data_IF_319453036262
#
_entry.id   IF_319453036262
#
_cell.length_a   1.000
_cell.length_b   1.000
_cell.length_c   1.000
_cell.angle_alpha   90.00
_cell.angle_beta   90.00
_cell.angle_gamma   90.00
#
_symmetry.space_group_name_H-M   'P 1'
#
loop_
_entity.id
_entity.type
_entity.pdbx_description
1 polymer ?
#
# COMPACT_ATOMS: atom_id res chain seq x y z
N UNK A 1 13.32 -28.52 -5.90
CA UNK A 1 13.90 -26.89 -5.94
C UNK A 1 12.24 -26.45 -6.53
N UNK A 2 11.44 -25.97 -5.92
CA UNK A 2 10.15 -26.42 -6.08
C UNK A 2 9.35 -24.91 -5.63
N UNK A 3 8.33 -23.42 -6.13
CA UNK A 3 7.56 -24.00 -7.13
C UNK A 3 7.59 -22.09 -7.71
N UNK A 4 8.20 -21.81 -8.96
CA UNK A 4 8.15 -20.21 -9.35
C UNK A 4 6.65 -20.33 -9.98
N UNK A 5 5.57 -20.91 -9.88
CA UNK A 5 4.44 -20.81 -10.48
C UNK A 5 3.00 -20.54 -10.70
N UNK A 6 2.77 -20.10 -9.25
CA UNK A 6 1.60 -19.30 -8.84
C UNK A 6 1.27 -17.58 -8.97
N UNK A 7 2.65 -17.13 -8.68
CA UNK A 7 2.40 -15.59 -8.32
C UNK A 7 2.51 -15.07 -8.90
N UNK A 8 2.52 -14.89 -10.23
CA UNK A 8 2.37 -14.11 -11.68
C UNK A 8 1.64 -13.07 -11.87
N UNK A 9 -0.09 -13.46 -11.14
CA UNK A 9 -0.96 -12.57 -11.23
C UNK A 9 -1.40 -11.62 -10.13
N UNK A 10 -1.08 -12.22 -9.00
CA UNK A 10 -0.39 -11.60 -7.71
C UNK A 10 0.32 -10.06 -7.67
N UNK A 11 1.03 -10.14 -8.32
CA UNK A 11 2.29 -9.33 -8.51
C UNK A 11 2.03 -8.56 -8.91
N UNK A 12 1.11 -8.40 -10.21
CA UNK A 12 1.16 -7.29 -11.44
C UNK A 12 0.75 -6.10 -11.19
N UNK A 13 -0.22 -6.23 -10.28
CA UNK A 13 -1.12 -5.22 -9.38
C UNK A 13 -0.82 -4.37 -8.24
N UNK A 14 0.20 -5.19 -7.80
CA UNK A 14 1.53 -4.64 -6.68
C UNK A 14 1.48 -3.31 -6.70
N UNK A 15 2.39 -3.16 -7.90
CA UNK A 15 3.46 -1.56 -8.33
C UNK A 15 1.83 -0.33 -8.46
N UNK A 16 0.73 -0.69 -9.25
CA UNK A 16 -0.35 -0.33 -9.38
C UNK A 16 -0.68 0.06 -8.08
N UNK A 17 -0.95 -0.87 -6.69
CA UNK A 17 -1.64 -0.52 -5.69
C UNK A 17 -0.74 0.83 -5.00
N UNK A 18 0.63 0.39 -4.69
CA UNK A 18 1.52 1.55 -4.22
C UNK A 18 1.52 2.95 -5.07
N UNK A 19 1.45 2.77 -6.61
CA UNK A 19 1.57 4.17 -6.98
C UNK A 19 -0.13 5.06 -6.64
N UNK A 20 -1.32 3.94 -6.23
CA UNK A 20 -2.18 4.47 -6.03
C UNK A 20 -2.43 5.04 -4.91
N UNK A 21 -1.76 4.30 -4.06
CA UNK A 21 -1.36 4.95 -2.25
C UNK A 21 -1.06 5.99 -1.85
N UNK A 22 0.48 6.59 -3.36
CA UNK A 22 0.72 7.60 -3.41
C UNK A 22 -0.18 8.84 -3.74
N UNK A 23 -0.97 8.54 -4.72
CA UNK A 23 -1.22 9.17 -5.26
C UNK A 23 -2.12 10.40 -4.20
N UNK A 24 -2.18 11.68 -4.19
CA UNK A 24 -3.08 12.86 -3.39
C UNK A 24 -4.59 12.25 -3.81
N UNK A 25 -4.87 12.37 -4.97
CA UNK A 25 -6.02 12.64 -5.29
C UNK A 25 -6.47 11.21 -5.55
N UNK A 26 -6.22 10.08 -4.83
CA UNK A 26 -6.37 8.96 -4.52
C UNK A 26 -7.83 8.87 -3.70
N UNK A 27 -9.27 8.01 -3.95
CA UNK A 27 -10.48 8.15 -3.33
C UNK A 27 -10.24 7.10 -2.60
N UNK A 28 -10.60 7.51 -0.69
CA UNK A 28 -10.57 7.33 0.58
C UNK A 28 -10.83 5.67 0.65
N UNK A 29 -12.18 5.42 -0.11
CA UNK A 29 -12.41 3.86 -0.06
C UNK A 29 -11.46 2.67 -0.92
N UNK A 30 -11.22 3.38 -1.89
CA UNK A 30 -10.11 2.58 -2.59
C UNK A 30 -8.93 2.22 -1.21
N UNK A 31 -8.34 3.54 -1.17
CA UNK A 31 -6.96 3.69 -0.07
C UNK A 31 -7.43 2.72 0.70
N UNK A 32 -8.61 2.77 1.71
CA UNK A 32 -8.99 1.42 2.83
C UNK A 32 -8.53 0.24 2.38
N UNK A 33 -8.94 -0.41 1.40
CA UNK A 33 -9.25 -1.43 0.44
C UNK A 33 -7.66 -1.67 0.31
N UNK A 34 -6.72 -0.57 -0.45
CA UNK A 34 -5.47 -1.09 -0.67
C UNK A 34 -4.45 -0.86 0.32
N UNK A 35 -4.47 0.30 1.04
CA UNK A 35 -3.16 0.36 1.88
C UNK A 35 -2.55 -1.05 2.72
N UNK A 36 -3.69 -1.77 3.69
CA UNK A 36 -3.65 -3.09 4.25
C UNK A 36 -2.78 -4.28 3.56
N UNK A 37 -2.81 -4.38 2.59
CA UNK A 37 -2.35 -5.17 1.32
C UNK A 37 -1.46 -4.83 1.00
N UNK A 38 -0.63 -3.74 1.15
CA UNK A 38 0.94 -3.56 1.13
C UNK A 38 1.50 -3.56 2.46
N UNK A 39 3.12 -4.23 1.60
CA UNK A 39 3.92 -4.58 2.34
C UNK A 39 4.40 -3.73 3.53
N UNK A 40 5.62 -3.79 4.88
CA UNK A 40 5.81 -2.90 5.49
C UNK A 40 6.54 -2.08 4.82
N UNK A 41 7.07 -2.00 4.32
CA UNK A 41 8.35 -1.16 3.54
C UNK A 41 7.70 -0.18 2.45
N UNK A 42 6.33 -0.91 1.73
CA UNK A 42 5.64 0.22 1.38
C UNK A 42 4.58 1.14 1.61
N UNK A 43 4.35 1.02 3.53
CA UNK A 43 3.44 1.63 3.92
C UNK A 43 4.73 2.15 4.68
N UNK A 44 5.57 2.02 5.15
CA UNK A 44 6.36 3.24 5.78
C UNK A 44 6.59 4.17 4.41
N UNK A 45 6.60 4.13 3.22
CA UNK A 45 6.81 4.46 2.43
C UNK A 45 6.10 6.04 2.22
N UNK A 46 4.76 5.21 2.00
CA UNK A 46 3.18 5.65 2.00
C UNK A 46 3.04 6.63 3.14
N UNK A 47 3.59 6.18 4.34
CA UNK A 47 3.03 7.70 5.45
C UNK A 47 4.23 8.10 6.07
N UNK A 48 5.27 8.26 4.97
CA UNK A 48 6.67 9.41 5.35
C UNK A 48 6.18 10.23 4.15
N UNK A 49 5.58 9.85 2.89
CA UNK A 49 5.37 10.66 1.21
C UNK A 49 4.50 11.73 1.61
N UNK A 50 5.43 12.54 1.45
CA UNK A 50 4.49 14.43 1.98
C UNK A 50 3.30 14.71 0.94
N UNK A 51 3.58 13.73 -0.33
CA UNK A 51 2.59 14.15 -1.77
C UNK A 51 1.25 12.76 -1.59
N UNK A 52 1.87 11.97 -0.95
CA UNK A 52 0.46 11.24 -0.79
C UNK A 52 -1.11 11.45 0.15
N UNK A 53 -2.32 11.31 -0.17
CA UNK A 53 -3.37 11.61 0.33
C UNK A 53 -3.10 11.86 2.16
N UNK A 54 -3.57 12.64 3.06
CA UNK A 54 -3.65 13.31 4.48
C UNK A 54 -4.20 11.62 4.95
N UNK A 55 -5.04 11.26 4.09
CA UNK A 55 -6.45 9.75 4.74
C UNK A 55 -4.99 8.36 4.59
N UNK A 56 -4.10 8.48 3.79
CA UNK A 56 -3.93 7.31 3.08
C UNK A 56 -2.53 7.25 4.22
N UNK A 57 -1.70 8.90 4.37
CA UNK A 57 -0.70 8.63 5.35
C UNK A 57 -1.04 8.28 6.73
N UNK A 58 -2.38 8.74 7.44
CA UNK A 58 -2.43 8.50 8.72
C UNK A 58 -3.40 7.19 8.84
N UNK A 59 -3.65 6.48 7.85
CA UNK A 59 -4.26 4.92 7.44
C UNK A 59 -3.34 3.84 7.48
N UNK A 60 -1.46 4.12 6.96
CA UNK A 60 -0.63 3.58 6.52
C UNK A 60 -0.12 3.99 8.16
N UNK A 61 0.06 5.10 8.66
CA UNK A 61 0.60 4.84 10.04
C UNK A 61 -0.54 4.18 10.87
N UNK A 62 -1.34 4.20 11.30
CA UNK A 62 -2.00 3.48 12.25
C UNK A 62 -1.35 1.48 12.15
N UNK A 63 -1.79 1.00 11.10
CA UNK A 63 -1.14 -0.02 10.67
C UNK A 63 0.06 -0.26 10.62
N UNK A 64 1.11 0.30 10.73
CA UNK A 64 2.40 0.78 11.23
C UNK A 64 2.41 0.25 12.45
N UNK A 65 1.80 0.96 13.01
CA UNK A 65 1.24 1.14 14.91
C UNK A 65 0.68 -0.46 15.36
N UNK A 66 0.12 -0.67 15.05
CA UNK A 66 -0.91 -2.06 15.06
C UNK A 66 -0.22 -3.52 14.53
N UNK A 67 1.03 -3.07 13.66
CA UNK A 67 1.51 -4.81 13.26
C UNK A 67 3.22 -4.73 14.03
N UNK A 68 3.44 -3.37 15.10
CA UNK A 68 4.45 -3.48 15.71
C UNK A 68 4.12 -4.34 17.36
#
# INVERSE_FOLDING_TARGET
MDCLGGEKRLNTQYPIKVAFCKNPKAKAPLLMKFIPTLNRYDLKAVSQDKMASGFAREHASRLLAVRN
#
